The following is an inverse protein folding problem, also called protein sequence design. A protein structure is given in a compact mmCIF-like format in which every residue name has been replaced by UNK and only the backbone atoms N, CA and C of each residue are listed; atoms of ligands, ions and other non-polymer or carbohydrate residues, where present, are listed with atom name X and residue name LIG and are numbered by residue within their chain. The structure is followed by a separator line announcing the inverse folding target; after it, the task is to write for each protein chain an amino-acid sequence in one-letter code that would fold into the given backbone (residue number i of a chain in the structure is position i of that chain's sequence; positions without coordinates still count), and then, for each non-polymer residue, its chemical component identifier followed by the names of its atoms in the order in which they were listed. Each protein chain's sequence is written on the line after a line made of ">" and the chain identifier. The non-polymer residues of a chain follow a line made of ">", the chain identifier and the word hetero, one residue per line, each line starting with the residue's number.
data_IF_182381949655
#
_entry.id   IF_182381949655
#
_cell.length_a   1.000
_cell.length_b   1.000
_cell.length_c   1.000
_cell.angle_alpha   90.00
_cell.angle_beta   90.00
_cell.angle_gamma   90.00
#
_symmetry.space_group_name_H-M   'P 1'
#
loop_
_entity.id
_entity.type
_entity.pdbx_description
1 polymer ?
#
# COMPACT_ATOMS: atom_id res chain seq x y z
N UNK A 1 -49.47 -22.83 -49.96
CA UNK A 1 -48.15 -22.05 -49.75
C UNK A 1 -48.04 -20.97 -48.52
N UNK A 2 -49.50 -20.52 -49.01
CA UNK A 2 -49.59 -18.93 -48.00
C UNK A 2 -49.82 -19.14 -46.66
N UNK A 3 -51.00 -20.58 -46.20
CA UNK A 3 -51.64 -21.33 -44.73
C UNK A 3 -50.63 -21.05 -44.10
N UNK A 4 -49.40 -21.88 -44.88
CA UNK A 4 -48.40 -22.80 -43.95
C UNK A 4 -47.44 -21.67 -43.49
N UNK A 5 -46.74 -20.63 -43.62
CA UNK A 5 -46.47 -19.99 -43.46
C UNK A 5 -46.54 -18.69 -42.71
N UNK A 6 -47.98 -18.42 -42.82
CA UNK A 6 -48.77 -17.71 -41.62
C UNK A 6 -48.96 -18.33 -40.17
N UNK A 7 -48.97 -19.78 -40.47
CA UNK A 7 -49.34 -20.34 -39.14
C UNK A 7 -47.73 -20.02 -38.34
N UNK A 8 -46.88 -20.51 -39.26
CA UNK A 8 -45.15 -20.90 -38.67
C UNK A 8 -45.07 -19.32 -38.29
N UNK A 9 -45.16 -18.17 -38.97
CA UNK A 9 -45.52 -16.68 -37.93
C UNK A 9 -46.30 -16.71 -37.11
N UNK A 10 -47.51 -17.33 -36.69
CA UNK A 10 -47.96 -16.71 -35.75
C UNK A 10 -47.52 -17.66 -34.45
N UNK A 11 -47.08 -19.25 -35.01
CA UNK A 11 -46.44 -19.96 -34.08
C UNK A 11 -45.42 -19.35 -33.44
N UNK A 12 -44.44 -18.55 -33.67
CA UNK A 12 -42.78 -18.43 -33.43
C UNK A 12 -43.30 -16.88 -33.00
N UNK A 13 -44.58 -16.03 -33.12
CA UNK A 13 -44.43 -14.94 -32.55
C UNK A 13 -45.52 -15.53 -31.17
N UNK A 14 -46.37 -15.56 -30.83
CA UNK A 14 -46.90 -17.20 -29.65
C UNK A 14 -45.76 -17.56 -28.73
N UNK A 15 -44.46 -18.26 -29.56
CA UNK A 15 -43.47 -18.83 -28.45
C UNK A 15 -42.78 -17.56 -28.06
N UNK A 16 -42.23 -16.70 -28.68
CA UNK A 16 -42.17 -15.44 -28.73
C UNK A 16 -42.48 -14.55 -27.61
N UNK A 17 -44.18 -14.43 -27.38
CA UNK A 17 -44.38 -13.76 -26.37
C UNK A 17 -44.58 -14.71 -25.04
N UNK A 18 -44.68 -15.75 -25.14
CA UNK A 18 -44.41 -17.00 -23.96
C UNK A 18 -43.48 -16.96 -23.29
N UNK A 19 -41.94 -16.68 -24.00
CA UNK A 19 -40.53 -16.60 -23.48
C UNK A 19 -40.44 -15.44 -22.86
N UNK A 20 -40.82 -14.18 -23.58
CA UNK A 20 -40.70 -12.69 -23.00
C UNK A 20 -41.74 -13.16 -21.15
N UNK A 21 -42.61 -13.59 -21.82
CA UNK A 21 -43.63 -13.50 -20.62
C UNK A 21 -42.86 -14.46 -19.00
N UNK A 22 -42.25 -15.57 -19.40
CA UNK A 22 -41.58 -16.50 -18.34
C UNK A 22 -40.09 -15.30 -17.70
N UNK A 23 -39.56 -14.73 -18.81
CA UNK A 23 -38.17 -13.94 -18.49
C UNK A 23 -38.66 -12.80 -18.01
N UNK A 24 -40.06 -12.26 -17.81
CA UNK A 24 -40.30 -10.82 -17.29
C UNK A 24 -40.48 -11.41 -15.91
N UNK A 25 -41.48 -12.79 -15.75
CA UNK A 25 -41.87 -13.35 -14.19
C UNK A 25 -40.42 -13.99 -13.31
N UNK A 26 -39.51 -14.29 -14.01
CA UNK A 26 -38.38 -14.69 -13.35
C UNK A 26 -37.60 -13.10 -13.02
N UNK A 27 -37.48 -12.14 -13.67
CA UNK A 27 -36.44 -11.22 -13.19
C UNK A 27 -38.02 -10.45 -12.09
N UNK A 28 -38.63 -10.26 -12.59
CA UNK A 28 -39.58 -9.89 -11.21
C UNK A 28 -39.38 -10.83 -9.57
N UNK A 29 -39.56 -11.67 -9.79
CA UNK A 29 -39.00 -12.53 -8.60
C UNK A 29 -37.50 -12.83 -8.02
N UNK A 30 -36.46 -12.21 -9.25
CA UNK A 30 -35.37 -11.95 -8.27
C UNK A 30 -35.46 -10.61 -7.59
N UNK A 31 -36.24 -9.75 -8.88
CA UNK A 31 -36.56 -8.05 -7.62
C UNK A 31 -37.27 -8.19 -6.44
N UNK A 32 -38.15 -9.54 -6.31
CA UNK A 32 -38.40 -9.82 -5.31
C UNK A 32 -37.73 -10.41 -3.37
N UNK A 33 -37.07 -11.07 -3.95
CA UNK A 33 -36.03 -12.04 -3.32
C UNK A 33 -35.07 -10.69 -2.91
N UNK A 34 -34.61 -9.86 -3.79
CA UNK A 34 -33.39 -8.98 -3.40
C UNK A 34 -34.16 -7.50 -3.20
N UNK A 35 -35.68 -7.42 -2.98
CA UNK A 35 -36.53 -6.44 -2.08
C UNK A 35 -35.76 -4.56 -3.05
N UNK A 36 -35.31 -5.25 -4.38
CA UNK A 36 -34.83 -3.49 -5.21
C UNK A 36 -35.09 -3.73 -6.62
N UNK A 37 -35.40 -3.19 -7.50
CA UNK A 37 -36.04 -3.47 -9.12
C UNK A 37 -34.83 -2.84 -9.77
N UNK A 38 -34.56 -4.23 -10.45
CA UNK A 38 -33.96 -4.56 -11.87
C UNK A 38 -34.14 -4.24 -12.74
N UNK A 39 -34.14 -3.53 -14.26
CA UNK A 39 -34.53 -3.46 -15.42
C UNK A 39 -34.11 -4.94 -16.12
N UNK A 40 -33.21 -5.26 -15.84
CA UNK A 40 -32.41 -6.62 -16.52
C UNK A 40 -31.23 -7.21 -15.77
N UNK A 41 -30.51 -8.61 -15.86
CA UNK A 41 -30.08 -9.48 -16.07
C UNK A 41 -28.38 -9.06 -15.53
N UNK A 42 -28.40 -8.17 -16.15
CA UNK A 42 -27.23 -8.07 -15.95
C UNK A 42 -27.03 -6.90 -14.71
N UNK A 43 -27.83 -6.07 -14.26
CA UNK A 43 -27.91 -5.34 -13.48
C UNK A 43 -27.87 -6.22 -12.10
N UNK A 44 -28.90 -7.04 -11.78
CA UNK A 44 -29.21 -8.22 -11.06
C UNK A 44 -27.67 -8.43 -10.99
N UNK A 45 -26.95 -9.05 -11.60
CA UNK A 45 -25.99 -9.87 -11.49
C UNK A 45 -24.68 -9.12 -10.92
N UNK A 46 -24.70 -7.52 -11.14
CA UNK A 46 -23.89 -7.01 -10.71
C UNK A 46 -24.18 -6.19 -8.97
N UNK A 47 -25.48 -7.33 -8.23
CA UNK A 47 -25.83 -6.71 -6.61
C UNK A 47 -24.73 -6.92 -6.34
N UNK A 48 -23.82 -6.52 -5.20
CA UNK A 48 -23.14 -7.02 -4.58
C UNK A 48 -23.95 -8.47 -3.38
N UNK A 49 -23.28 -9.07 -3.27
CA UNK A 49 -23.69 -10.14 -2.04
C UNK A 49 -24.79 -11.34 -2.36
N UNK A 50 -25.04 -11.44 -3.74
CA UNK A 50 -25.52 -12.34 -4.45
C UNK A 50 -25.35 -13.91 -3.64
N UNK A 51 -26.26 -14.52 -2.97
CA UNK A 51 -25.97 -15.67 -2.44
C UNK A 51 -25.76 -16.93 -3.42
N UNK A 52 -24.76 -17.46 -3.34
CA UNK A 52 -24.72 -18.84 -4.33
C UNK A 52 -25.93 -19.71 -4.97
N UNK A 53 -27.30 -19.72 -3.72
CA UNK A 53 -28.27 -20.32 -3.96
C UNK A 53 -29.02 -19.63 -4.82
N UNK A 54 -28.88 -18.15 -4.69
CA UNK A 54 -29.62 -17.85 -5.65
C UNK A 54 -28.89 -18.03 -6.90
N UNK A 55 -27.61 -17.75 -6.96
CA UNK A 55 -27.25 -17.90 -8.77
C UNK A 55 -27.40 -18.92 -8.97
N UNK A 56 -27.63 -19.99 -8.23
CA UNK A 56 -28.32 -21.49 -9.14
C UNK A 56 -29.27 -21.24 -9.64
N UNK A 57 -30.19 -21.04 -8.79
CA UNK A 57 -31.69 -20.92 -8.99
C UNK A 57 -31.98 -20.21 -10.09
N UNK A 58 -31.15 -18.74 -10.71
CA UNK A 58 -30.88 -18.21 -11.61
C UNK A 58 -29.89 -18.62 -13.05
N UNK A 59 -29.13 -19.94 -12.57
CA UNK A 59 -28.04 -20.14 -13.30
C UNK A 59 -27.96 -19.59 -14.94
N UNK A 60 -29.25 -19.85 -15.46
CA UNK A 60 -29.63 -19.60 -17.09
C UNK A 60 -29.79 -18.29 -17.41
N UNK A 61 -29.97 -17.07 -16.65
CA UNK A 61 -30.11 -15.70 -16.54
C UNK A 61 -29.18 -14.36 -16.26
N UNK A 62 -28.76 -15.25 -15.28
CA UNK A 62 -27.30 -14.25 -14.84
C UNK A 62 -26.54 -14.05 -16.02
N UNK A 63 -25.69 -13.19 -15.71
CA UNK A 63 -24.29 -12.94 -16.70
C UNK A 63 -23.17 -12.79 -15.67
N UNK A 64 -22.59 -14.68 -16.25
CA UNK A 64 -21.24 -15.56 -15.65
C UNK A 64 -20.18 -14.25 -15.17
N UNK A 65 -20.06 -13.56 -16.34
CA UNK A 65 -18.78 -12.77 -16.11
C UNK A 65 -19.13 -11.39 -15.12
N UNK A 66 -20.31 -11.14 -14.64
CA UNK A 66 -20.25 -10.15 -13.88
C UNK A 66 -20.37 -11.36 -12.10
N UNK A 67 -20.74 -12.44 -12.44
CA UNK A 67 -20.87 -13.25 -11.02
C UNK A 67 -19.42 -13.21 -11.12
N UNK A 68 -18.70 -13.86 -11.91
CA UNK A 68 -17.70 -13.71 -11.58
C UNK A 68 -16.37 -12.46 -10.88
N UNK A 69 -16.71 -11.69 -11.89
CA UNK A 69 -15.73 -10.06 -11.37
C UNK A 69 -16.51 -9.24 -9.83
N UNK A 70 -18.19 -9.78 -9.30
CA UNK A 70 -18.61 -9.08 -8.43
C UNK A 70 -19.00 -9.68 -7.53
N UNK A 71 -19.06 -11.25 -7.34
CA UNK A 71 -19.55 -12.04 -6.56
C UNK A 71 -18.23 -12.98 -5.43
N UNK A 72 -18.43 -13.16 -4.41
CA UNK A 72 -17.62 -14.02 -3.43
C UNK A 72 -17.81 -15.42 -3.88
N UNK A 73 -17.71 -16.40 -4.49
CA UNK A 73 -18.16 -17.59 -4.71
C UNK A 73 -16.78 -18.65 -3.98
N UNK A 74 -17.48 -19.72 -3.62
CA UNK A 74 -17.17 -20.92 -3.19
C UNK A 74 -16.16 -21.63 -4.09
N UNK A 75 -15.04 -21.83 -3.80
CA UNK A 75 -14.28 -23.28 -4.93
C UNK A 75 -15.01 -24.33 -5.23
N UNK A 76 -16.34 -24.91 -4.57
CA UNK A 76 -16.88 -26.04 -5.03
C UNK A 76 -18.04 -25.49 -5.59
N UNK A 77 -18.72 -24.16 -5.61
CA UNK A 77 -19.54 -23.40 -6.35
C UNK A 77 -18.98 -23.18 -7.92
N UNK A 78 -17.73 -22.60 -7.58
CA UNK A 78 -16.92 -22.41 -8.99
C UNK A 78 -16.59 -24.32 -9.85
N UNK A 79 -15.85 -25.07 -9.09
CA UNK A 79 -16.46 -26.36 -9.56
C UNK A 79 -17.93 -27.05 -10.42
N UNK A 80 -18.71 -26.53 -9.65
CA UNK A 80 -20.23 -26.90 -10.31
C UNK A 80 -19.98 -25.99 -11.51
N UNK A 81 -19.64 -24.64 -11.72
CA UNK A 81 -20.18 -23.79 -12.85
C UNK A 81 -18.96 -23.66 -13.30
N UNK A 82 -17.83 -24.53 -13.68
CA UNK A 82 -16.06 -24.63 -13.95
C UNK A 82 -16.88 -23.93 -15.50
N UNK A 83 -17.77 -24.73 -16.32
CA UNK A 83 -17.71 -24.19 -17.93
C UNK A 83 -18.23 -23.04 -18.15
N UNK A 84 -19.00 -22.25 -16.88
CA UNK A 84 -20.35 -20.78 -16.97
C UNK A 84 -19.15 -19.99 -16.43
N UNK A 85 -18.68 -19.92 -15.98
CA UNK A 85 -17.37 -19.17 -14.85
C UNK A 85 -16.73 -18.25 -15.87
N UNK A 86 -16.45 -16.65 -15.82
CA UNK A 86 -15.18 -16.21 -16.47
C UNK A 86 -14.05 -16.53 -15.87
N UNK A 87 -13.04 -17.65 -16.11
CA UNK A 87 -11.80 -17.76 -15.54
C UNK A 87 -10.78 -16.57 -15.64
N UNK A 88 -11.20 -15.59 -16.37
CA UNK A 88 -10.19 -14.07 -16.13
C UNK A 88 -10.39 -13.47 -14.44
N UNK A 89 -11.54 -13.23 -14.64
CA UNK A 89 -12.20 -12.61 -13.36
C UNK A 89 -11.91 -13.89 -12.16
N UNK A 90 -11.94 -15.07 -12.37
CA UNK A 90 -11.77 -16.03 -11.24
C UNK A 90 -10.30 -15.76 -10.34
N UNK A 91 -9.47 -15.93 -11.57
CA UNK A 91 -8.05 -15.60 -11.28
C UNK A 91 -7.66 -14.66 -10.36
N UNK A 92 -8.44 -13.43 -11.17
CA UNK A 92 -8.09 -12.21 -10.58
C UNK A 92 -8.64 -11.70 -9.31
N UNK A 93 -9.95 -12.09 -9.03
CA UNK A 93 -10.56 -11.51 -8.04
C UNK A 93 -11.17 -12.49 -6.78
N UNK A 94 -11.23 -13.80 -7.31
CA UNK A 94 -11.18 -15.03 -6.17
C UNK A 94 -10.40 -14.98 -5.53
N UNK A 95 -10.58 -16.14 -3.63
CA UNK A 95 -9.09 -16.59 -2.94
C UNK A 95 -9.29 -17.71 -3.39
N UNK A 96 -8.23 -18.35 -4.34
CA UNK A 96 -8.23 -19.50 -4.65
C UNK A 96 -7.29 -20.21 -3.82
N UNK A 97 -7.14 -21.59 -3.61
CA UNK A 97 -6.59 -22.50 -2.59
C UNK A 97 -4.95 -23.03 -3.67
N UNK A 98 -3.82 -22.90 -3.22
CA UNK A 98 -3.43 -23.79 -4.66
C UNK A 98 -4.01 -25.42 -4.78
N UNK A 99 -3.79 -25.95 -4.13
CA UNK A 99 -5.01 -27.30 -4.66
C UNK A 99 -6.28 -26.79 -5.76
N UNK A 100 -7.20 -25.89 -5.31
CA UNK A 100 -8.09 -25.59 -6.55
C UNK A 100 -7.27 -24.97 -7.87
N UNK A 101 -6.03 -24.35 -8.18
CA UNK A 101 -5.22 -23.45 -8.75
C UNK A 101 -4.42 -25.18 -9.45
N UNK A 102 -4.39 -26.33 -8.94
CA UNK A 102 -3.42 -27.83 -9.59
C UNK A 102 -4.20 -27.69 -10.16
N UNK A 103 -5.79 -27.71 -9.96
CA UNK A 103 -7.08 -28.57 -10.56
C UNK A 103 -7.67 -28.19 -11.46
N UNK A 104 -7.15 -26.78 -11.52
CA UNK A 104 -7.55 -26.10 -13.06
C UNK A 104 -6.64 -25.62 -13.55
N UNK A 105 -5.35 -26.05 -13.54
CA UNK A 105 -3.79 -25.09 -13.93
C UNK A 105 -4.11 -25.24 -15.50
N UNK A 106 -4.76 -25.74 -16.19
CA UNK A 106 -5.12 -25.34 -17.36
C UNK A 106 -6.60 -24.72 -17.78
N UNK A 107 -7.16 -23.87 -17.03
CA UNK A 107 -8.37 -22.76 -17.20
C UNK A 107 -8.11 -21.45 -16.62
N UNK A 108 -7.29 -21.41 -15.62
CA UNK A 108 -6.69 -20.27 -14.68
C UNK A 108 -5.79 -19.08 -16.00
N UNK A 109 -6.00 -17.68 -15.50
CA UNK A 109 -5.13 -16.95 -16.45
C UNK A 109 -3.82 -17.11 -14.87
N UNK A 110 -2.69 -17.81 -15.91
CA UNK A 110 -1.48 -17.57 -14.91
C UNK A 110 -0.56 -16.11 -14.64
N UNK A 111 -1.20 -15.32 -16.13
CA UNK A 111 -0.76 -13.93 -15.41
C UNK A 111 -1.02 -12.65 -14.39
N UNK A 112 -2.85 -13.26 -14.42
CA UNK A 112 -3.62 -12.80 -13.07
C UNK A 112 -3.54 -13.87 -11.58
N UNK A 113 -3.06 -14.82 -11.98
CA UNK A 113 -2.17 -15.99 -9.90
C UNK A 113 -1.18 -15.76 -10.35
N UNK A 114 -0.34 -15.08 -11.09
CA UNK A 114 0.97 -14.47 -10.43
C UNK A 114 0.85 -13.04 -9.87
N UNK A 115 -0.10 -12.51 -10.19
CA UNK A 115 -0.17 -10.81 -9.74
C UNK A 115 -1.05 -10.93 -8.90
N UNK A 116 -2.85 -11.71 -8.36
CA UNK A 116 -3.38 -11.39 -7.74
C UNK A 116 -3.07 -12.35 -6.49
N UNK A 117 -3.08 -13.53 -6.59
CA UNK A 117 -2.98 -15.20 -5.65
C UNK A 117 -1.91 -14.71 -4.94
N UNK A 118 -2.12 -15.11 -3.48
CA UNK A 118 -0.94 -15.10 -2.75
C UNK A 118 -0.29 -16.88 -2.45
N UNK A 119 0.56 -17.18 -3.13
CA UNK A 119 0.99 -18.53 -3.26
C UNK A 119 2.34 -18.63 -2.39
N UNK A 120 2.71 -19.88 -2.29
CA UNK A 120 3.67 -20.20 -1.11
C UNK A 120 5.04 -20.74 -2.08
N UNK A 121 6.26 -20.76 -1.79
CA UNK A 121 7.76 -20.25 -2.44
C UNK A 121 7.22 -22.43 -3.36
N UNK A 122 6.69 -23.27 -2.51
CA UNK A 122 6.90 -24.32 -2.91
C UNK A 122 5.68 -24.53 -3.66
N UNK A 123 4.65 -24.14 -4.21
CA UNK A 123 3.72 -23.77 -5.50
C UNK A 123 4.49 -23.39 -6.27
N UNK A 124 5.37 -21.86 -6.23
CA UNK A 124 5.87 -21.44 -7.21
C UNK A 124 6.60 -22.78 -8.04
N UNK A 125 7.81 -22.74 -7.17
CA UNK A 125 8.72 -23.72 -8.63
C UNK A 125 8.22 -24.80 -8.79
N UNK A 126 6.91 -25.34 -8.13
CA UNK A 126 6.06 -26.44 -9.29
C UNK A 126 5.62 -25.75 -10.40
N UNK A 127 5.44 -24.17 -10.56
CA UNK A 127 4.48 -23.86 -11.65
C UNK A 127 5.80 -22.76 -11.95
N UNK A 128 6.78 -22.91 -11.93
CA UNK A 128 7.77 -21.63 -12.26
C UNK A 128 7.78 -21.37 -13.60
N UNK A 129 7.43 -22.26 -14.91
CA UNK A 129 7.71 -21.97 -16.18
C UNK A 129 6.37 -21.35 -16.85
N UNK A 130 4.92 -21.25 -15.97
CA UNK A 130 3.54 -20.56 -16.31
C UNK A 130 3.28 -18.86 -15.81
N UNK A 131 4.16 -18.93 -14.52
CA UNK A 131 4.26 -18.16 -13.53
C UNK A 131 5.04 -16.86 -14.70
N UNK A 132 4.66 -15.82 -14.15
CA UNK A 132 5.03 -14.58 -14.93
C UNK A 132 5.96 -13.57 -13.62
N UNK A 133 7.10 -13.79 -13.51
CA UNK A 133 7.94 -13.60 -12.87
C UNK A 133 8.34 -11.96 -12.70
N UNK A 134 7.87 -11.14 -13.62
CA UNK A 134 7.31 -9.13 -13.20
C UNK A 134 6.70 -9.57 -12.05
N UNK A 135 5.19 -9.81 -12.38
CA UNK A 135 4.43 -9.81 -10.78
C UNK A 135 4.68 -10.29 -9.78
N UNK A 136 5.16 -12.13 -10.33
CA UNK A 136 5.69 -12.59 -8.62
C UNK A 136 6.75 -11.99 -7.86
N UNK A 137 7.76 -11.34 -8.67
CA UNK A 137 9.05 -10.01 -8.24
C UNK A 137 8.58 -9.47 -7.26
N UNK A 138 7.30 -8.67 -7.47
CA UNK A 138 6.29 -7.26 -7.09
C UNK A 138 5.58 -8.23 -6.13
N UNK A 139 4.65 -8.65 -6.04
CA UNK A 139 3.34 -8.66 -5.39
C UNK A 139 3.57 -10.20 -4.66
N UNK A 140 4.27 -11.37 -3.98
CA UNK A 140 4.92 -12.11 -3.58
C UNK A 140 5.45 -11.99 -2.62
N UNK A 141 5.85 -12.46 -1.43
CA UNK A 141 6.31 -12.38 -0.37
C UNK A 141 7.82 -13.69 -0.80
N UNK A 142 8.91 -13.04 -1.36
CA UNK A 142 10.20 -14.42 -1.43
C UNK A 142 11.66 -13.98 -0.58
N UNK A 143 11.82 -15.22 -0.07
CA UNK A 143 12.62 -15.49 0.53
C UNK A 143 13.97 -15.13 -0.18
N UNK A 144 15.13 -14.34 0.53
CA UNK A 144 16.10 -14.44 -0.35
C UNK A 144 17.24 -15.56 -0.98
N UNK A 145 16.67 -17.10 -0.28
CA UNK A 145 17.09 -18.38 -0.65
C UNK A 145 16.24 -18.55 -2.26
N UNK A 146 15.45 -18.18 -2.15
CA UNK A 146 14.48 -18.53 -3.44
C UNK A 146 15.04 -17.59 -4.16
N UNK A 147 14.84 -16.57 -3.85
CA UNK A 147 15.71 -15.27 -5.09
C UNK A 147 16.66 -15.86 -5.57
N UNK A 148 17.48 -16.39 -4.29
CA UNK A 148 18.91 -16.82 -4.48
C UNK A 148 19.09 -18.08 -6.48
N UNK A 149 17.93 -18.94 -5.61
CA UNK A 149 17.58 -20.02 -6.65
C UNK A 149 17.28 -19.59 -8.11
N UNK A 150 16.40 -18.48 -7.92
CA UNK A 150 15.44 -18.29 -9.01
C UNK A 150 16.00 -16.92 -9.70
N UNK A 151 17.47 -16.32 -9.42
CA UNK A 151 18.32 -15.43 -9.32
C UNK A 151 18.11 -14.81 -11.20
N UNK A 152 18.23 -15.47 -12.18
CA UNK A 152 17.87 -15.97 -13.74
C UNK A 152 16.51 -15.37 -13.98
N UNK A 153 15.15 -15.40 -13.29
CA UNK A 153 13.84 -15.24 -13.52
C UNK A 153 13.71 -14.01 -13.19
N UNK A 154 14.04 -14.05 -11.72
CA UNK A 154 13.36 -12.68 -10.95
C UNK A 154 13.77 -11.29 -11.62
N UNK A 155 12.72 -10.21 -11.83
CA UNK A 155 13.10 -9.07 -12.14
C UNK A 155 14.23 -8.17 -11.19
N UNK A 156 15.42 -8.08 -11.31
CA UNK A 156 16.35 -7.60 -10.37
C UNK A 156 16.04 -5.62 -10.01
N UNK A 157 15.03 -5.09 -10.55
CA UNK A 157 14.79 -3.82 -10.44
C UNK A 157 13.56 -3.70 -9.64
N UNK A 158 12.74 -5.17 -9.59
CA UNK A 158 11.64 -5.05 -8.69
C UNK A 158 11.57 -5.69 -7.29
N UNK A 159 12.77 -6.65 -7.32
CA UNK A 159 13.40 -7.04 -6.23
C UNK A 159 14.00 -6.48 -5.14
N UNK A 160 14.57 -4.99 -6.22
CA UNK A 160 15.41 -3.98 -5.30
C UNK A 160 14.14 -2.81 -4.56
N UNK A 161 13.15 -3.21 -5.18
CA UNK A 161 12.31 -2.05 -4.71
C UNK A 161 11.24 -2.49 -3.99
N UNK A 162 10.78 -3.83 -3.85
CA UNK A 162 10.26 -4.24 -3.23
C UNK A 162 10.28 -5.61 -2.55
N UNK A 163 11.19 -5.66 -2.25
CA UNK A 163 11.63 -7.30 -1.27
C UNK A 163 12.33 -6.81 -0.49
N UNK A 164 11.98 -7.49 1.02
CA UNK A 164 13.07 -7.12 1.94
C UNK A 164 14.47 -7.78 2.00
N UNK A 165 15.51 -7.08 1.67
CA UNK A 165 16.82 -7.46 1.67
C UNK A 165 18.18 -7.21 2.30
N UNK A 166 18.49 -8.37 3.10
CA UNK A 166 19.75 -7.54 4.08
C UNK A 166 20.86 -7.08 3.20
N UNK A 167 21.64 -7.22 3.87
CA UNK A 167 23.05 -6.30 3.58
C UNK A 167 23.60 -7.40 2.83
N UNK A 168 23.86 -8.47 3.38
CA UNK A 168 24.63 -9.56 2.89
C UNK A 168 23.83 -10.48 1.80
N UNK A 169 22.94 -10.48 1.30
CA UNK A 169 22.44 -10.30 0.37
C UNK A 169 22.30 -9.71 -0.53
N UNK A 170 22.41 -8.23 -0.34
CA UNK A 170 22.98 -7.34 -1.19
C UNK A 170 24.52 -7.23 -1.84
N UNK A 171 25.29 -7.48 -1.03
CA UNK A 171 26.40 -8.09 -1.51
C UNK A 171 26.76 -8.67 -2.03
N UNK A 172 26.56 -9.84 -1.72
CA UNK A 172 26.18 -10.95 -3.06
C UNK A 172 26.09 -10.90 -4.12
N UNK A 173 24.65 -9.79 -4.55
CA UNK A 173 24.36 -9.96 -5.77
C UNK A 173 23.97 -8.09 -6.22
N UNK A 174 25.69 -7.78 -5.52
CA UNK A 174 25.77 -6.39 -6.05
C UNK A 174 25.81 -6.00 -7.42
N UNK A 175 26.24 -6.59 -8.62
CA UNK A 175 26.25 -6.56 -9.72
C UNK A 175 24.77 -7.09 -10.46
N UNK A 176 23.74 -7.50 -9.78
CA UNK A 176 22.72 -7.53 -9.99
C UNK A 176 21.55 -6.41 -9.73
N UNK A 177 21.81 -6.44 -8.41
CA UNK A 177 20.54 -5.56 -7.87
C UNK A 177 20.82 -3.64 -8.61
N UNK A 178 19.38 -3.06 -8.41
CA UNK A 178 19.25 -1.97 -8.76
C UNK A 178 19.77 -1.14 -7.84
N UNK A 179 20.96 -0.17 -7.77
CA UNK A 179 21.09 0.61 -6.45
C UNK A 179 20.53 2.04 -6.60
N UNK A 180 19.77 2.58 -7.24
CA UNK A 180 18.65 3.38 -7.23
C UNK A 180 17.62 3.00 -6.31
N UNK A 181 16.99 1.80 -6.21
CA UNK A 181 16.14 1.28 -5.13
C UNK A 181 16.93 0.83 -4.29
N UNK A 182 17.66 0.38 -3.87
CA UNK A 182 18.07 -0.02 -2.89
C UNK A 182 18.64 1.22 -1.67
N UNK A 183 18.97 1.88 -2.46
CA UNK A 183 19.07 3.72 -1.85
C UNK A 183 17.97 4.05 -1.68
N UNK A 184 17.06 3.74 -2.51
CA UNK A 184 15.75 4.37 -1.87
C UNK A 184 15.17 3.70 -1.03
N UNK A 185 14.70 2.38 -1.02
CA UNK A 185 13.47 1.41 -0.38
C UNK A 185 14.44 0.50 0.85
N UNK A 186 15.93 0.20 0.82
CA UNK A 186 16.17 -0.91 1.56
C UNK A 186 17.17 -0.49 2.74
N UNK A 187 16.98 -0.62 4.15
CA UNK A 187 17.57 -0.21 5.01
C UNK A 187 18.79 -0.39 5.56
N UNK A 188 19.92 0.56 4.89
CA UNK A 188 21.43 0.36 4.99
C UNK A 188 22.21 0.73 5.88
N UNK A 189 23.50 0.21 6.45
CA UNK A 189 23.92 1.00 7.87
C UNK A 189 24.48 1.73 7.02
N UNK A 190 25.23 2.29 7.63
CA UNK A 190 26.08 3.57 7.48
C UNK A 190 27.84 2.63 6.73
N UNK A 191 28.05 1.59 7.52
CA UNK A 191 29.29 1.03 7.21
C UNK A 191 29.31 0.11 5.89
N UNK A 192 27.89 0.05 5.10
CA UNK A 192 27.22 -0.48 4.30
C UNK A 192 27.61 0.33 2.96
N UNK A 193 26.45 1.79 3.29
CA UNK A 193 27.18 2.79 2.39
C UNK A 193 28.60 3.42 2.05
N UNK A 194 29.64 3.58 3.34
CA UNK A 194 30.88 3.39 2.99
C UNK A 194 31.23 2.28 2.12
N UNK A 195 31.22 0.83 2.20
CA UNK A 195 31.58 -0.45 1.72
C UNK A 195 30.97 0.48 0.06
N UNK A 196 29.70 0.59 -0.38
CA UNK A 196 29.39 0.90 -1.67
C UNK A 196 29.13 2.11 -2.17
N UNK A 197 30.01 3.35 -1.71
CA UNK A 197 29.79 4.46 -1.35
C UNK A 197 29.74 5.16 -2.99
N UNK A 198 30.71 4.41 -4.25
CA UNK A 198 30.38 4.39 -5.79
C UNK A 198 29.45 3.63 -6.37
N UNK A 199 28.57 3.33 -5.47
CA UNK A 199 27.52 2.71 -6.27
C UNK A 199 26.06 3.35 -5.63
N UNK A 200 25.93 3.60 -4.67
CA UNK A 200 24.81 4.10 -4.11
C UNK A 200 24.87 5.42 -4.59
N UNK A 201 23.08 5.59 -4.62
CA UNK A 201 22.40 7.00 -5.07
C UNK A 201 22.75 8.36 -4.27
N UNK A 202 23.64 8.91 -3.95
CA UNK A 202 23.91 10.02 -2.85
C UNK A 202 22.73 10.89 -2.54
N UNK A 203 21.47 11.08 -3.40
CA UNK A 203 20.43 12.32 -3.28
C UNK A 203 19.66 11.03 -2.52
N UNK A 204 19.56 9.68 -2.82
CA UNK A 204 18.18 9.04 -2.27
C UNK A 204 18.89 8.64 -0.40
N UNK A 205 20.35 8.47 -0.74
CA UNK A 205 20.63 8.27 0.55
C UNK A 205 20.58 9.46 1.60
N UNK A 206 21.00 10.28 1.28
CA UNK A 206 20.26 11.96 1.69
C UNK A 206 18.85 12.22 1.95
N UNK A 207 18.26 11.62 1.45
CA UNK A 207 16.99 11.54 1.71
C UNK A 207 16.29 10.43 2.75
N UNK A 208 16.67 9.11 2.62
CA UNK A 208 15.95 8.05 2.78
C UNK A 208 16.44 7.49 3.70
N UNK A 209 17.87 7.63 4.45
CA UNK A 209 18.48 7.20 4.84
C UNK A 209 18.69 7.40 6.07
N UNK A 210 18.81 7.06 7.70
CA UNK A 210 19.21 7.80 8.48
C UNK A 210 20.40 7.92 8.80
N UNK A 211 20.89 8.89 8.81
CA UNK A 211 22.49 9.35 8.88
C UNK A 211 23.05 10.14 9.97
N UNK A 212 24.36 9.55 10.60
CA UNK A 212 24.53 10.49 11.72
C UNK A 212 25.10 12.02 11.49
N UNK A 213 25.60 12.59 12.11
CA UNK A 213 26.08 14.01 11.84
C UNK A 213 27.80 13.62 11.79
N UNK A 214 28.03 12.48 12.11
CA UNK A 214 29.45 12.08 11.84
C UNK A 214 29.71 11.70 10.05
N UNK A 215 28.73 10.56 10.27
CA UNK A 215 28.41 10.78 8.58
C UNK A 215 28.40 11.42 7.75
N UNK A 216 27.41 12.66 8.00
CA UNK A 216 27.53 13.52 6.46
C UNK A 216 28.81 14.33 7.13
N UNK A 217 29.24 14.56 7.93
CA UNK A 217 30.64 15.14 8.08
C UNK A 217 31.92 14.46 7.29
N UNK A 218 32.01 12.80 7.23
CA UNK A 218 32.66 11.94 6.44
C UNK A 218 32.48 12.34 4.97
N UNK A 219 31.09 12.44 4.43
CA UNK A 219 30.72 12.47 3.41
C UNK A 219 30.29 13.72 2.69
N UNK A 220 30.53 14.81 3.19
CA UNK A 220 30.22 15.85 2.68
C UNK A 220 29.87 16.99 1.38
N UNK A 221 31.23 16.28 0.87
CA UNK A 221 31.02 16.77 -0.50
C UNK A 221 30.30 15.27 -1.38
N UNK A 222 29.48 14.61 -1.10
CA UNK A 222 28.84 13.74 -1.53
C UNK A 222 27.29 13.83 -1.55
N UNK A 223 27.25 13.85 -0.22
CA UNK A 223 25.48 14.33 -0.02
C UNK A 223 24.89 15.04 -0.55
N UNK A 224 23.45 15.04 -0.71
CA UNK A 224 22.92 16.07 -1.23
C UNK A 224 22.47 17.36 -0.24
N UNK A 225 22.96 18.30 0.08
CA UNK A 225 22.35 19.25 0.99
C UNK A 225 21.16 19.82 1.24
N UNK A 226 20.43 20.04 -0.03
CA UNK A 226 19.11 20.19 0.13
C UNK A 226 18.19 18.94 1.06
N UNK A 227 18.74 17.67 0.53
CA UNK A 227 18.22 16.93 1.55
C UNK A 227 18.78 16.36 2.70
N UNK A 228 20.03 16.83 3.43
CA UNK A 228 20.51 16.44 4.23
C UNK A 228 19.40 18.10 5.05
N UNK A 229 19.09 19.13 4.81
CA UNK A 229 18.69 20.08 5.76
C UNK A 229 17.20 19.69 5.89
N UNK A 230 16.51 19.13 4.90
CA UNK A 230 15.41 19.01 4.89
C UNK A 230 14.76 17.30 5.87
N UNK A 231 16.05 16.44 5.27
CA UNK A 231 15.19 15.48 6.04
C UNK A 231 15.75 14.60 7.34
N UNK A 232 17.30 15.10 7.35
CA UNK A 232 17.86 14.87 8.59
C UNK A 232 17.63 15.15 10.01
N UNK A 233 18.01 14.88 10.86
CA UNK A 233 18.13 15.27 12.43
C UNK A 233 19.24 15.85 12.29
N UNK A 234 19.17 17.45 12.69
CA UNK A 234 20.70 17.81 12.60
C UNK A 234 20.94 18.83 13.82
N UNK A 235 21.65 18.85 15.05
CA UNK A 235 21.59 19.48 15.94
C UNK A 235 22.19 21.34 15.60
N UNK A 236 22.00 21.78 16.41
CA UNK A 236 22.51 23.40 16.17
C UNK A 236 24.18 23.34 16.35
N UNK A 237 24.65 22.93 16.61
CA UNK A 237 25.71 22.99 16.42
C UNK A 237 26.69 22.68 15.28
N UNK A 238 26.08 21.34 14.60
CA UNK A 238 26.30 21.06 13.35
C UNK A 238 25.96 22.10 12.24
N UNK A 239 25.17 22.50 12.21
CA UNK A 239 24.22 23.49 11.80
C UNK A 239 25.10 24.51 11.67
N UNK A 240 26.06 25.18 13.04
CA UNK A 240 27.22 26.03 12.87
C UNK A 240 27.77 25.89 11.90
N UNK A 241 28.01 24.32 12.52
CA UNK A 241 29.34 24.27 11.47
C UNK A 241 29.47 23.97 9.78
N UNK A 242 27.94 23.36 9.40
CA UNK A 242 27.91 23.34 8.04
C UNK A 242 27.09 24.60 7.72
N UNK A 243 27.03 25.87 8.06
CA UNK A 243 26.60 27.19 7.54
C UNK A 243 26.09 27.71 5.93
N UNK A 244 27.04 27.36 5.78
CA UNK A 244 27.53 27.63 4.35
C UNK A 244 27.07 26.13 3.20
N UNK A 245 26.86 25.18 3.84
CA UNK A 245 26.33 24.31 2.97
C UNK A 245 24.81 24.05 3.20
N UNK A 246 24.19 24.08 4.20
CA UNK A 246 23.04 24.61 4.65
C UNK A 246 22.18 25.15 3.73
N UNK A 247 20.69 24.29 3.91
CA UNK A 247 19.92 24.97 3.17
C UNK A 247 18.88 25.79 4.35
N UNK A 248 19.04 26.81 4.38
CA UNK A 248 18.28 27.37 5.56
C UNK A 248 16.88 27.71 5.57
N UNK A 249 16.40 27.54 4.44
CA UNK A 249 14.98 27.93 4.19
C UNK A 249 14.33 26.32 4.56
N UNK A 250 14.96 25.43 4.36
CA UNK A 250 14.81 23.64 4.77
C UNK A 250 14.89 23.66 6.66
N UNK A 251 16.32 24.13 6.57
CA UNK A 251 16.75 24.22 8.22
C UNK A 251 15.89 25.08 9.17
N UNK A 252 15.46 26.25 8.45
CA UNK A 252 14.43 26.77 9.72
C UNK A 252 12.72 26.09 9.65
N UNK A 253 12.37 25.55 8.44
CA UNK A 253 10.68 24.73 7.94
C UNK A 253 10.95 23.28 9.19
N UNK A 254 12.32 22.50 8.85
CA UNK A 254 12.42 21.39 9.08
C UNK A 254 13.09 21.18 10.60
N UNK A 255 13.95 21.75 11.10
CA UNK A 255 14.91 21.42 12.07
C UNK A 255 14.22 22.37 13.29
N UNK A 256 14.25 21.48 14.31
CA UNK A 256 14.02 22.25 15.99
C UNK A 256 15.27 22.69 16.19
N UNK A 257 14.59 24.46 16.31
CA UNK A 257 16.00 25.16 16.65
C UNK A 257 15.66 25.87 18.04
N UNK A 258 16.44 26.56 18.79
CA UNK A 258 16.26 27.03 20.20
C UNK A 258 15.89 28.65 19.47
N UNK A 259 15.43 29.61 20.41
CA UNK A 259 14.80 30.59 19.84
C UNK A 259 16.43 31.63 19.72
N UNK A 260 17.37 31.54 20.44
CA UNK A 260 18.79 31.84 20.60
C UNK A 260 19.55 31.47 19.43
N UNK A 261 18.89 30.04 18.85
CA UNK A 261 19.88 29.92 17.29
C UNK A 261 18.86 30.62 16.43
N UNK A 262 17.81 31.46 16.24
CA UNK A 262 16.97 31.72 15.14
C UNK A 262 17.11 33.03 15.55
N UNK A 263 17.65 33.95 16.45
CA UNK A 263 17.91 35.02 16.96
C UNK A 263 19.35 35.15 16.10
N UNK A 264 20.29 34.32 16.11
CA UNK A 264 21.88 34.29 15.88
C UNK A 264 21.78 34.23 14.76
N UNK A 265 21.09 33.70 13.52
CA UNK A 265 20.92 33.43 11.81
C UNK A 265 19.80 34.27 11.74
N UNK A 266 19.04 35.05 12.07
CA UNK A 266 18.01 35.94 11.36
C UNK A 266 18.19 36.42 10.55
N UNK A 267 19.19 36.69 9.59
CA UNK A 267 19.58 37.40 8.95
C UNK A 267 19.47 36.10 7.37
N UNK A 268 19.80 34.65 7.67
CA UNK A 268 19.46 33.66 6.86
C UNK A 268 18.26 33.36 6.73
N UNK A 269 17.09 33.59 8.08
CA UNK A 269 16.46 33.06 8.01
C UNK A 269 14.97 33.86 7.29
N UNK A 270 14.34 33.46 6.34
CA UNK A 270 13.19 34.12 5.87
C UNK A 270 11.81 34.01 7.06
N UNK A 271 11.71 35.38 7.34
CA UNK A 271 10.64 35.29 8.65
C UNK A 271 9.38 35.22 8.18
N UNK A 272 8.57 34.94 7.14
CA UNK A 272 7.67 34.96 6.07
C UNK A 272 7.41 33.45 6.22
N UNK A 273 8.34 32.41 6.93
CA UNK A 273 8.01 30.95 6.29
C UNK A 273 7.98 30.56 7.81
N UNK A 274 7.36 31.32 9.16
CA UNK A 274 7.82 31.11 10.13
C UNK A 274 6.51 31.10 11.06
N UNK A 275 5.26 31.24 9.99
CA UNK A 275 4.05 31.56 10.75
C UNK A 275 2.85 30.44 10.39
N UNK A 276 3.55 29.41 9.30
CA UNK A 276 3.00 28.54 8.77
C UNK A 276 3.50 26.67 9.60
N UNK A 277 4.77 26.73 10.37
CA UNK A 277 5.67 25.74 11.15
C UNK A 277 4.71 25.03 12.09
N UNK A 278 4.25 23.93 12.07
CA UNK A 278 3.70 23.21 13.12
C UNK A 278 4.90 22.65 14.19
N UNK A 279 6.24 22.72 13.51
CA UNK A 279 7.22 22.73 14.66
C UNK A 279 7.54 23.90 15.78
N UNK A 280 7.20 24.71 15.75
CA UNK A 280 6.76 26.10 16.85
C UNK A 280 5.61 25.73 17.70
N UNK A 281 4.54 25.43 17.50
CA UNK A 281 3.52 25.13 17.67
C UNK A 281 3.33 24.19 19.07
N UNK A 282 2.63 25.16 20.09
CA UNK A 282 3.25 24.22 22.03
C UNK A 282 2.30 23.17 21.51
N UNK A 283 2.78 22.55 22.63
CA UNK A 283 1.73 21.53 22.50
C UNK A 283 0.71 21.31 22.93
N UNK A 284 -0.06 22.64 23.65
CA UNK A 284 -1.40 22.71 23.73
C UNK A 284 -2.22 23.23 22.12
N UNK A 285 -1.49 24.12 21.57
CA UNK A 285 -1.83 24.15 20.02
C UNK A 285 -1.86 22.55 19.34
N UNK A 286 -0.84 22.15 19.35
CA UNK A 286 -0.75 20.68 18.90
C UNK A 286 -2.43 19.72 18.98
N UNK A 287 -2.20 19.64 20.39
CA UNK A 287 -3.13 19.18 21.55
C UNK A 287 -4.52 19.55 21.12
N UNK A 288 -4.68 20.64 21.19
CA UNK A 288 -6.23 21.79 20.56
C UNK A 288 -6.39 20.68 18.74
N UNK A 289 -5.25 21.01 17.90
CA UNK A 289 -5.48 20.90 16.61
C UNK A 289 -6.13 18.97 16.51
N UNK A 290 -5.58 18.15 17.25
CA UNK A 290 -5.99 16.53 17.26
C UNK A 290 -7.16 16.88 18.07
N UNK A 291 -7.45 17.34 19.10
CA UNK A 291 -8.76 16.86 19.88
C UNK A 291 -9.93 17.64 18.92
N UNK A 292 -9.48 18.93 18.55
CA UNK A 292 -10.57 19.49 17.38
C UNK A 292 -10.97 18.72 16.24
N UNK A 293 -10.48 17.32 15.23
CA UNK A 293 -10.88 16.90 14.55
C UNK A 293 -11.51 15.56 14.96
N UNK A 294 -11.85 15.32 16.39
CA UNK A 294 -12.85 14.58 16.92
C UNK A 294 -12.73 12.90 16.45
N UNK A 295 -11.66 12.54 16.15
CA UNK A 295 -11.36 11.26 15.54
C UNK A 295 -10.31 10.47 16.48
N UNK A 296 -10.03 11.05 16.88
CA UNK A 296 -9.06 10.28 17.80
C UNK A 296 -9.18 10.04 19.33
N UNK A 297 -9.10 8.85 19.89
CA UNK A 297 -9.08 8.45 21.26
C UNK A 297 -8.09 9.47 22.23
N UNK A 298 -8.34 10.36 23.09
CA UNK A 298 -7.48 11.46 23.63
C UNK A 298 -7.56 11.36 24.89
N UNK A 299 -5.86 11.26 25.57
CA UNK A 299 -5.51 11.34 26.67
C UNK A 299 -4.82 12.78 27.52
N UNK A 300 -4.46 12.73 28.31
CA UNK A 300 -3.66 14.00 29.13
C UNK A 300 -2.83 14.42 28.08
N UNK A 301 -1.59 13.37 27.89
CA UNK A 301 -0.76 13.97 27.00
C UNK A 301 -0.16 13.28 25.46
N UNK A 302 -1.31 12.22 25.32
CA UNK A 302 -1.44 11.34 23.97
C UNK A 302 -2.29 11.33 23.62
N UNK A 303 -2.45 10.77 22.31
CA UNK A 303 -3.75 9.80 22.06
C UNK A 303 -3.06 8.70 21.07
N UNK A 304 -4.53 7.76 21.21
CA UNK A 304 -4.98 6.72 20.45
C UNK A 304 -4.43 7.10 18.74
N UNK A 305 -3.83 6.25 18.00
CA UNK A 305 -4.00 6.47 15.96
C UNK A 305 -3.93 4.92 15.87
N UNK A 306 -3.97 4.53 14.66
CA UNK A 306 -3.64 3.18 13.99
C UNK A 306 -2.75 3.38 12.78
N UNK A 307 -2.19 2.86 12.64
CA UNK A 307 -1.45 2.53 11.43
C UNK A 307 -1.39 0.83 10.88
N UNK A 308 -1.79 0.96 9.48
CA UNK A 308 -1.79 -0.36 8.64
C UNK A 308 -0.27 -0.40 7.83
N UNK A 309 0.06 -1.67 8.45
CA UNK A 309 1.58 -2.41 8.01
C UNK A 309 1.15 -3.78 7.18
N UNK A 310 2.26 -4.25 6.22
CA UNK A 310 1.92 -5.71 5.85
C UNK A 310 2.35 -6.62 6.99
N UNK A 311 1.94 -7.89 6.85
CA UNK A 311 1.48 -8.84 7.66
C UNK A 311 3.43 -9.49 8.48
N UNK A 312 3.98 -9.29 7.62
CA UNK A 312 5.37 -8.94 8.37
C UNK A 312 5.80 -7.84 9.20
N UNK A 313 5.01 -6.82 9.34
CA UNK A 313 5.24 -5.68 10.05
C UNK A 313 5.72 -4.67 9.92
N UNK A 314 6.32 -4.52 8.35
CA UNK A 314 6.98 -4.06 8.20
C UNK A 314 5.66 -2.78 7.38
N UNK A 315 6.34 -1.46 6.89
CA UNK A 315 5.28 -0.38 6.48
C UNK A 315 4.85 -0.88 5.02
N UNK A 316 4.05 -0.41 4.17
CA UNK A 316 3.57 -0.66 2.87
C UNK A 316 4.53 -0.89 2.08
N UNK A 317 5.58 0.23 1.91
CA UNK A 317 6.22 0.84 1.08
C UNK A 317 7.95 1.23 1.33
N UNK A 318 7.95 1.07 2.75
CA UNK A 318 9.28 0.85 3.19
C UNK A 318 9.93 0.10 4.55
N UNK A 319 10.94 -0.66 4.45
CA UNK A 319 11.66 -2.00 5.18
C UNK A 319 11.93 -1.16 6.29
N UNK A 320 12.15 0.18 6.23
CA UNK A 320 13.18 0.36 7.40
C UNK A 320 12.94 0.51 8.77
N UNK A 321 11.37 0.36 9.37
CA UNK A 321 10.88 0.04 10.54
C UNK A 321 10.06 -1.43 10.28
N UNK A 322 10.04 -2.21 11.36
CA UNK A 322 9.71 -3.59 11.98
C UNK A 322 9.03 -3.38 13.08
N UNK A 323 7.81 -2.87 12.68
CA UNK A 323 6.65 -2.59 13.66
C UNK A 323 6.25 -3.46 14.75
N UNK A 324 7.05 -3.42 16.03
CA UNK A 324 7.11 -4.74 17.09
C UNK A 324 6.39 -4.17 17.89
N UNK A 325 4.95 -5.27 18.72
CA UNK A 325 4.70 -4.72 19.89
C UNK A 325 5.37 -4.27 21.22
N UNK A 326 5.25 -3.16 22.02
CA UNK A 326 5.82 -2.55 22.92
C UNK A 326 6.95 -1.90 22.68
N UNK A 327 7.76 -1.92 21.20
CA UNK A 327 8.61 -0.52 20.66
C UNK A 327 8.44 0.81 20.35
N UNK A 328 9.10 1.34 20.45
CA UNK A 328 9.40 2.69 20.49
C UNK A 328 9.88 2.85 19.12
N UNK A 329 8.94 4.38 18.00
CA UNK A 329 9.95 4.35 17.03
C UNK A 329 10.18 5.88 16.73
N UNK A 330 11.38 6.06 16.02
CA UNK A 330 11.43 7.73 16.19
C UNK A 330 12.26 8.05 14.84
N UNK A 331 11.64 8.97 13.79
CA UNK A 331 11.80 9.64 12.97
C UNK A 331 12.21 11.00 13.22
N UNK A 332 12.54 11.63 11.50
CA UNK A 332 12.23 12.46 11.46
C UNK A 332 10.98 12.67 10.51
N UNK A 333 10.61 14.07 10.68
CA UNK A 333 9.08 14.13 10.27
C UNK A 333 8.76 15.72 9.39
N UNK A 334 8.66 15.33 7.86
CA UNK A 334 8.50 16.79 7.35
C UNK A 334 6.90 17.03 7.92
N UNK A 335 6.91 18.32 8.33
CA UNK A 335 5.58 19.02 8.81
C UNK A 335 4.37 20.03 7.78
N UNK A 336 5.03 19.67 6.77
CA UNK A 336 4.22 19.92 5.38
C UNK A 336 2.95 19.21 5.26
N UNK A 337 2.18 19.55 4.67
CA UNK A 337 0.97 18.84 4.33
C UNK A 337 0.87 17.90 2.97
N UNK A 338 2.51 18.13 2.21
CA UNK A 338 2.37 17.09 1.29
C UNK A 338 1.86 15.63 1.16
N UNK A 339 1.15 14.72 0.44
CA UNK A 339 0.50 13.42 1.02
C UNK A 339 1.94 12.17 0.80
N UNK A 340 2.61 12.36 0.71
CA UNK A 340 3.98 11.78 0.26
C UNK A 340 5.57 12.02 0.95
N UNK A 341 5.25 13.10 1.47
CA UNK A 341 6.60 13.50 2.64
C UNK A 341 6.53 12.61 3.90
N UNK A 342 8.03 12.95 4.30
CA UNK A 342 8.70 11.60 5.19
C UNK A 342 7.78 11.89 6.75
N UNK A 343 8.03 10.75 7.36
CA UNK A 343 7.90 11.11 8.79
C UNK A 343 6.89 9.50 8.81
N UNK A 344 6.56 9.50 10.32
CA UNK A 344 5.62 8.22 11.16
C UNK A 344 4.03 9.19 10.25
N UNK A 345 3.27 7.71 9.52
CA UNK A 345 2.18 8.45 9.58
C UNK A 345 0.92 7.65 10.31
N UNK A 346 0.48 8.21 11.28
CA UNK A 346 -1.07 7.59 11.98
C UNK A 346 -2.27 7.84 11.42
N UNK A 347 -3.05 7.48 11.62
CA UNK A 347 -4.40 7.39 10.89
C UNK A 347 -5.47 7.11 12.10
N UNK A 348 -7.10 7.27 11.26
CA UNK A 348 -8.03 7.23 12.06
C UNK A 348 -7.93 5.19 11.64
N UNK A 349 -8.54 4.31 12.55
CA UNK A 349 -8.66 3.08 12.26
C UNK A 349 -9.25 2.80 10.48
N UNK A 350 -10.23 3.53 10.04
CA UNK A 350 -10.55 3.23 8.67
C UNK A 350 -9.31 3.58 7.49
N UNK A 351 -8.94 4.96 8.00
CA UNK A 351 -7.53 5.26 7.43
C UNK A 351 -6.51 4.67 6.99
N UNK A 352 -6.04 3.91 8.51
CA UNK A 352 -5.03 2.60 8.67
C UNK A 352 -5.80 1.35 7.29
N UNK A 353 -7.09 1.03 7.39
CA UNK A 353 -7.05 0.09 6.63
C UNK A 353 -7.40 0.32 5.35
N UNK A 354 -7.58 1.69 4.79
CA UNK A 354 -7.67 2.01 3.50
C UNK A 354 -6.46 1.76 3.25
N UNK A 355 -4.84 2.55 3.41
CA UNK A 355 -3.47 2.16 3.26
C UNK A 355 -3.47 0.66 3.53
N UNK A 356 -3.16 0.05 3.96
CA UNK A 356 -2.79 -1.27 4.32
C UNK A 356 -3.95 -2.05 5.09
N UNK A 357 -4.58 -3.24 4.18
CA UNK A 357 -5.45 -4.06 4.49
C UNK A 357 -5.01 -4.94 5.46
N UNK A 358 -3.50 -5.43 5.30
CA UNK A 358 -3.15 -7.06 5.87
C UNK A 358 -2.98 -7.15 7.36
N UNK A 359 -2.92 -5.40 8.28
CA UNK A 359 -2.39 -6.17 9.86
C UNK A 359 -2.40 -4.67 9.79
N UNK A 360 -2.93 -3.49 11.21
CA UNK A 360 -3.70 -2.62 11.57
C UNK A 360 -3.27 -2.48 12.97
N UNK A 361 -2.22 -1.59 13.54
CA UNK A 361 -1.55 -2.24 14.58
C UNK A 361 -2.00 -0.14 15.44
N UNK A 362 -2.45 -0.64 17.01
CA UNK A 362 -2.72 0.56 17.48
C UNK A 362 -1.35 1.40 17.74
N UNK A 363 -1.48 2.63 17.66
CA UNK A 363 -0.15 3.27 18.21
C UNK A 363 -0.68 4.48 19.04
N UNK A 364 0.56 4.96 20.01
CA UNK A 364 0.20 5.86 21.18
C UNK A 364 1.19 7.13 20.71
N UNK A 365 0.85 7.87 20.33
CA UNK A 365 1.31 9.51 19.67
C UNK A 365 1.31 10.16 20.73
N UNK A 366 2.28 10.98 21.62
CA UNK A 366 2.20 12.43 22.55
C UNK A 366 2.12 13.28 21.84
N UNK A 367 1.28 14.51 22.11
CA UNK A 367 1.33 15.58 21.50
C UNK A 367 2.77 16.28 21.32
N UNK A 368 3.54 16.63 21.58
CA UNK A 368 4.54 16.74 21.74
C UNK A 368 5.61 16.46 20.39
N UNK A 369 4.64 15.06 20.02
CA UNK A 369 5.75 14.47 18.76
C UNK A 369 4.60 14.81 17.06
N UNK A 370 3.65 14.63 17.47
CA UNK A 370 2.84 16.03 16.42
C UNK A 370 3.37 16.64 15.53
N UNK A 371 3.65 16.26 14.15
CA UNK A 371 4.18 16.87 12.90
C UNK A 371 3.43 18.32 12.59
N UNK A 372 2.17 17.24 11.88
CA UNK A 372 1.05 18.02 11.79
C UNK A 372 -0.18 17.02 11.14
N UNK A 373 -1.52 17.69 11.32
CA UNK A 373 -2.52 17.09 11.03
C UNK A 373 -2.85 17.14 9.95
N UNK A 374 -3.31 16.64 8.98
CA UNK A 374 -3.53 16.51 7.26
C UNK A 374 -4.70 15.70 7.32
N UNK A 375 -5.13 15.65 5.62
CA UNK A 375 -6.44 15.15 5.36
C UNK A 375 -7.84 15.22 6.23
N UNK A 376 -8.01 16.51 6.79
CA UNK A 376 -9.16 16.47 7.69
C UNK A 376 -9.17 16.31 8.96
N UNK A 377 -7.59 15.84 9.53
CA UNK A 377 -7.66 14.72 10.55
C UNK A 377 -7.70 13.75 10.51
N UNK A 378 -7.64 13.15 9.51
CA UNK A 378 -7.97 11.86 9.05
C UNK A 378 -6.37 10.64 9.16
N UNK A 379 -5.49 11.71 9.58
CA UNK A 379 -3.65 11.36 9.21
C UNK A 379 -2.87 12.32 10.23
N UNK A 380 -2.40 11.74 11.33
CA UNK A 380 -1.28 12.42 11.71
C UNK A 380 -0.18 11.99 11.17
N UNK A 381 1.01 13.30 11.24
CA UNK A 381 2.19 12.95 10.92
C UNK A 381 2.86 13.29 12.56
N UNK A 382 3.64 12.12 12.81
CA UNK A 382 4.55 12.25 13.75
C UNK A 382 5.98 11.83 13.80
N UNK A 383 6.88 12.50 15.05
CA UNK A 383 8.01 12.37 15.23
C UNK A 383 8.36 10.84 15.47
N UNK A 384 7.55 10.39 16.35
CA UNK A 384 7.83 9.62 17.64
C UNK A 384 6.52 8.73 17.47
N UNK A 385 6.59 7.66 18.07
CA UNK A 385 4.86 6.10 18.45
C UNK A 385 5.52 5.09 18.72
N UNK A 386 5.06 4.77 19.97
CA UNK A 386 4.67 3.72 20.57
C UNK A 386 3.35 2.59 19.90
N UNK A 387 4.01 1.26 19.20
CA UNK A 387 3.15 0.20 19.05
C UNK A 387 2.71 -0.31 20.48
N UNK A 388 1.07 -0.35 20.22
CA UNK A 388 1.05 -0.85 21.36
C UNK A 388 0.43 -2.97 21.30
N UNK A 389 0.18 -3.10 20.19
CA UNK A 389 -0.61 -4.38 19.67
C UNK A 389 0.09 -4.86 18.41
#
# INVERSE_FOLDING_TARGET
>A
MELSNILYTFAISLVKEQVIRIMKDTLEKANEVLGTFYKDWKSVSRHKGLTEDFIREFADKVNWCYISLCQHLSEDFIREFKDRVSWYYISSFQYLSEDFIREFQDRVDWKDISACQRLSESFIREFADRLDWGWMSENQQLSEDFIREFQYRVNWSIISEYQPLSEDFIRKFADKVDWEYISDYQHLSEDFIREFKNRVYWSRISKYQHLSEDFIREFKGKVDWEYISRYQQLSEDFIREFKDWVEWGYIYKYQRLLDKFIEEFKDKIYMDLIADSWHYKSVEEKKKAVMDTGLYECHDDYFIAYKGIRSDRYSKFSFQYQYLKGETYETWCDCSADENSFGFSAWTEEGARYYCKELVVRVKVRYEDVGRVVHDGGKIRCFKMEVLD
#
